data_IF_605188022290
#
_entry.id   IF_605188022290
#
_cell.length_a   1.000
_cell.length_b   1.000
_cell.length_c   1.000
_cell.angle_alpha   90.00
_cell.angle_beta   90.00
_cell.angle_gamma   90.00
#
_symmetry.space_group_name_H-M   'P 1'
#
loop_
_entity.id
_entity.type
_entity.pdbx_description
1 polymer ?
#
# COMPACT_ATOMS: atom_id res chain seq x y z
N UNK A 1 19.29 -15.01 -2.21
CA UNK A 1 18.15 -15.98 -2.46
C UNK A 1 16.97 -15.15 -2.36
N UNK A 2 16.99 -13.75 -1.40
CA UNK A 2 15.97 -12.69 -1.48
C UNK A 2 15.57 -12.40 -3.32
N UNK A 3 16.08 -11.98 -3.49
CA UNK A 3 16.43 -11.27 -5.48
C UNK A 3 15.96 -12.30 -6.19
N UNK A 4 15.57 -13.68 -6.66
CA UNK A 4 15.09 -14.98 -7.04
C UNK A 4 13.52 -14.90 -6.73
N UNK A 5 13.19 -14.26 -5.44
CA UNK A 5 11.83 -14.80 -4.95
C UNK A 5 10.87 -13.56 -5.58
N UNK A 6 11.32 -12.33 -5.08
CA UNK A 6 10.49 -11.27 -5.77
C UNK A 6 10.26 -10.97 -7.51
N UNK A 7 11.53 -11.84 -8.47
CA UNK A 7 11.22 -11.70 -9.64
C UNK A 7 10.25 -12.99 -10.39
N UNK A 8 9.83 -13.53 -9.51
CA UNK A 8 8.83 -14.76 -9.05
C UNK A 8 7.71 -14.68 -9.37
N UNK A 9 7.96 -13.89 -7.94
CA UNK A 9 6.08 -13.13 -7.79
C UNK A 9 5.52 -12.14 -9.04
N UNK A 10 6.68 -10.70 -9.27
CA UNK A 10 6.46 -10.18 -10.18
C UNK A 10 5.82 -10.91 -11.42
N UNK A 11 6.46 -12.03 -11.70
CA UNK A 11 6.26 -12.78 -13.27
C UNK A 11 4.46 -13.23 -13.22
N UNK A 12 4.71 -14.15 -11.91
CA UNK A 12 3.03 -14.44 -11.56
C UNK A 12 2.28 -13.55 -11.69
N UNK A 13 2.16 -12.41 -10.88
CA UNK A 13 1.29 -11.10 -10.75
C UNK A 13 1.14 -10.63 -12.49
N UNK A 14 2.44 -10.29 -13.45
CA UNK A 14 2.42 -9.90 -14.63
C UNK A 14 1.37 -11.03 -15.28
N UNK A 15 1.76 -12.28 -15.55
CA UNK A 15 1.06 -13.24 -16.26
C UNK A 15 -0.62 -13.38 -15.89
N UNK A 16 -0.54 -13.27 -14.99
CA UNK A 16 -2.45 -13.00 -14.24
C UNK A 16 -2.69 -12.02 -14.72
N UNK A 17 -2.32 -11.37 -14.65
CA UNK A 17 -2.87 -9.53 -15.35
C UNK A 17 -2.78 -9.76 -16.70
N UNK A 18 -2.31 -10.20 -17.36
CA UNK A 18 -1.93 -10.19 -18.78
C UNK A 18 -3.64 -11.33 -18.91
N UNK A 19 -3.64 -12.63 -18.58
CA UNK A 19 -4.33 -13.54 -19.01
C UNK A 19 -5.64 -12.90 -18.73
N UNK A 20 -5.84 -11.56 -17.62
CA UNK A 20 -7.52 -11.81 -17.00
C UNK A 20 -7.85 -10.64 -18.20
N UNK A 21 -6.63 -9.45 -18.73
CA UNK A 21 -7.22 -8.71 -19.95
C UNK A 21 -7.86 -9.26 -20.99
N UNK A 22 -6.57 -10.36 -21.27
CA UNK A 22 -7.23 -11.00 -22.98
C UNK A 22 -8.20 -11.50 -22.53
N UNK A 23 -9.35 -11.69 -21.29
CA UNK A 23 -10.53 -12.87 -21.19
C UNK A 23 -10.37 -14.14 -21.32
N UNK A 24 -8.66 -14.55 -21.29
CA UNK A 24 -8.86 -15.54 -21.34
C UNK A 24 -8.63 -16.53 -20.01
N UNK A 25 -9.20 -16.16 -18.81
CA UNK A 25 -9.02 -16.26 -17.45
C UNK A 25 -9.90 -15.38 -16.59
N UNK A 26 -11.11 -15.75 -16.48
CA UNK A 26 -11.79 -15.00 -15.74
C UNK A 26 -12.29 -15.78 -13.93
N UNK A 27 -10.58 -15.54 -13.13
CA UNK A 27 -11.18 -16.11 -11.90
C UNK A 27 -12.24 -15.15 -10.77
N UNK A 28 -12.88 -16.21 -10.49
CA UNK A 28 -13.96 -15.71 -9.96
C UNK A 28 -13.49 -15.69 -7.97
N UNK A 29 -13.80 -14.45 -7.31
CA UNK A 29 -13.44 -14.09 -6.27
C UNK A 29 -13.66 -15.14 -5.09
N UNK A 30 -12.69 -16.06 -5.01
CA UNK A 30 -13.06 -16.32 -3.32
C UNK A 30 -13.01 -16.07 -2.23
N UNK A 31 -13.91 -15.31 -2.06
CA UNK A 31 -14.15 -14.88 -0.48
C UNK A 31 -13.46 -15.26 0.36
N UNK A 32 -13.72 -16.68 0.46
CA UNK A 32 -13.12 -17.50 1.76
C UNK A 32 -11.73 -17.43 1.91
N UNK A 33 -11.05 -17.68 0.54
CA UNK A 33 -9.59 -17.61 0.46
C UNK A 33 -8.79 -16.69 0.79
N UNK A 34 -9.69 -15.53 0.19
CA UNK A 34 -9.11 -14.17 0.99
C UNK A 34 -9.32 -14.36 2.24
N UNK A 35 -10.57 -14.37 2.93
CA UNK A 35 -9.91 -14.67 4.62
C UNK A 35 -9.25 -15.25 4.86
N UNK A 36 -9.18 -16.57 4.72
CA UNK A 36 -8.10 -17.56 5.05
C UNK A 36 -6.72 -16.87 5.07
N UNK A 37 -6.17 -16.33 4.26
CA UNK A 37 -5.45 -15.59 3.76
C UNK A 37 -4.86 -14.56 4.84
N UNK A 38 -5.85 -13.81 5.20
CA UNK A 38 -5.84 -12.70 5.73
C UNK A 38 -5.46 -13.11 7.65
N UNK A 39 -6.59 -14.28 7.77
CA UNK A 39 -6.56 -14.87 8.85
C UNK A 39 -4.88 -15.57 9.39
N UNK A 40 -3.91 -16.12 8.46
CA UNK A 40 -3.37 -16.56 8.55
C UNK A 40 -2.19 -15.38 8.81
N UNK A 41 -2.30 -14.03 7.92
CA UNK A 41 -1.17 -13.31 8.02
C UNK A 41 -1.67 -12.62 9.09
N UNK A 42 -2.75 -12.11 10.03
CA UNK A 42 -3.15 -11.70 11.25
C UNK A 42 -2.91 -12.64 12.17
N UNK A 43 -2.36 -14.02 12.73
CA UNK A 43 -2.45 -14.96 13.16
C UNK A 43 -0.57 -14.79 13.58
N UNK A 44 -0.16 -14.50 12.34
CA UNK A 44 1.43 -14.70 11.84
C UNK A 44 2.40 -13.20 12.34
N UNK A 45 1.10 -12.21 12.59
CA UNK A 45 1.85 -11.04 13.29
C UNK A 45 1.98 -11.17 14.34
N UNK A 46 0.01 -11.89 14.89
CA UNK A 46 0.18 -11.67 16.22
C UNK A 46 1.32 -12.65 17.63
N UNK A 47 1.63 -13.81 16.49
CA UNK A 47 2.34 -14.64 17.25
C UNK A 47 3.69 -14.03 17.00
N UNK A 48 4.03 -12.99 16.36
CA UNK A 48 5.41 -12.27 16.58
C UNK A 48 5.36 -11.10 17.79
N UNK A 49 4.36 -10.44 17.53
CA UNK A 49 3.96 -9.36 18.98
C UNK A 49 4.25 -10.12 19.78
N UNK A 50 3.58 -11.44 20.19
CA UNK A 50 3.17 -12.14 21.86
C UNK A 50 4.72 -12.11 22.23
N UNK A 51 6.01 -12.35 21.11
CA UNK A 51 7.04 -12.45 22.02
C UNK A 51 7.94 -11.22 22.23
N UNK A 52 7.46 -10.47 21.90
CA UNK A 52 7.46 -8.81 22.31
C UNK A 52 7.49 -8.45 23.80
N UNK A 53 8.18 -7.85 24.60
CA UNK A 53 8.23 -7.52 25.84
C UNK A 53 6.80 -6.02 25.92
N UNK A 54 6.08 -6.25 27.20
CA UNK A 54 5.74 -5.01 26.94
C UNK A 54 5.98 -3.95 27.12
N UNK A 55 6.99 -3.34 27.75
CA UNK A 55 7.87 -2.55 27.69
C UNK A 55 8.16 -2.06 26.51
N UNK A 56 8.81 -2.78 25.11
CA UNK A 56 9.41 -2.98 24.27
C UNK A 56 8.19 -2.42 23.32
N UNK A 57 6.72 -3.41 23.43
CA UNK A 57 5.66 -2.97 22.56
C UNK A 57 5.41 -1.55 22.77
N UNK A 58 5.70 -1.16 24.13
CA UNK A 58 4.63 0.28 24.16
C UNK A 58 5.81 1.61 23.44
N UNK A 59 6.69 1.37 23.79
CA UNK A 59 7.77 2.08 23.25
C UNK A 59 7.48 2.19 22.13
N UNK A 60 7.68 0.92 20.98
CA UNK A 60 7.33 0.68 19.69
C UNK A 60 5.91 1.47 18.99
N UNK A 61 4.88 1.19 20.06
CA UNK A 61 3.71 2.10 19.54
C UNK A 61 3.65 3.21 19.87
N UNK A 62 4.31 3.93 20.67
CA UNK A 62 4.21 5.31 20.91
C UNK A 62 4.93 5.90 19.19
N UNK A 63 6.37 5.23 18.98
CA UNK A 63 6.90 5.53 17.61
C UNK A 63 6.29 5.42 16.54
N UNK A 64 5.93 4.01 16.43
CA UNK A 64 5.08 4.06 15.12
C UNK A 64 3.80 4.98 15.12
N UNK A 65 3.11 5.71 15.89
CA UNK A 65 1.79 6.56 16.09
C UNK A 65 2.43 7.87 15.56
N UNK A 66 3.87 7.85 16.80
CA UNK A 66 3.95 9.23 16.23
C UNK A 66 4.77 9.09 14.59
N UNK A 67 5.20 8.32 14.08
CA UNK A 67 6.10 8.76 12.67
C UNK A 67 4.37 8.27 11.86
N UNK A 68 3.44 7.61 11.92
CA UNK A 68 2.48 7.44 10.85
C UNK A 68 1.60 9.02 11.02
N UNK A 69 1.56 9.56 12.53
CA UNK A 69 0.52 10.54 12.58
C UNK A 69 1.13 12.14 11.70
N UNK A 70 2.83 11.94 11.72
CA UNK A 70 3.63 12.85 10.62
C UNK A 70 3.96 12.39 9.68
N UNK A 71 3.31 11.33 9.37
CA UNK A 71 2.85 10.86 7.84
C UNK A 71 2.06 11.65 7.23
N UNK A 72 0.63 10.96 8.19
CA UNK A 72 -0.89 11.41 7.86
C UNK A 72 -0.84 12.97 7.70
N UNK A 73 -0.27 13.47 8.41
CA UNK A 73 -0.40 15.24 8.55
C UNK A 73 0.62 15.67 7.36
N UNK A 74 1.56 14.99 6.68
CA UNK A 74 2.35 15.43 5.62
C UNK A 74 1.53 15.51 4.44
N UNK A 75 0.80 13.94 4.50
CA UNK A 75 -0.53 13.81 3.61
C UNK A 75 -1.79 15.05 3.09
N UNK A 76 -1.86 15.14 4.41
CA UNK A 76 -3.11 15.80 4.82
C UNK A 76 -2.79 17.50 4.32
N UNK A 77 -1.66 18.06 4.45
CA UNK A 77 -1.06 19.52 4.05
C UNK A 77 -1.03 19.38 2.17
N UNK A 78 -0.73 17.86 2.04
CA UNK A 78 -0.08 17.87 0.41
C UNK A 78 -1.82 18.07 -0.38
N UNK A 79 -2.65 17.16 0.42
CA UNK A 79 -3.82 17.04 0.21
C UNK A 79 -4.76 18.40 -0.20
N UNK A 80 -4.81 19.15 1.11
CA UNK A 80 -5.25 20.74 1.14
C UNK A 80 -4.55 21.05 -0.01
N UNK A 81 -3.11 21.32 -0.21
CA UNK A 81 -2.41 22.33 -1.24
C UNK A 81 -3.19 21.79 -3.05
N UNK A 82 -3.10 20.96 -3.04
CA UNK A 82 -3.82 20.15 -4.20
C UNK A 82 -5.28 20.24 -4.39
N UNK A 83 -5.96 20.33 -3.44
CA UNK A 83 -7.21 20.94 -3.80
C UNK A 83 -7.41 22.61 -3.81
N UNK A 84 -6.91 23.37 -3.36
CA UNK A 84 -6.58 24.88 -3.53
C UNK A 84 -5.62 25.06 -4.65
N UNK A 85 -4.82 24.63 -5.48
CA UNK A 85 -4.79 24.84 -6.76
C UNK A 85 -5.19 23.99 -7.79
N UNK A 86 -6.13 22.82 -7.63
CA UNK A 86 -6.48 22.10 -8.86
C UNK A 86 -7.91 22.27 -8.84
N UNK A 87 -8.67 23.09 -7.70
CA UNK A 87 -10.22 22.97 -7.41
C UNK A 87 -11.07 21.56 -7.79
N UNK A 88 -10.14 20.88 -7.06
CA UNK A 88 -10.68 19.16 -6.94
C UNK A 88 -11.35 18.87 -5.77
N UNK A 89 -12.17 17.65 -5.58
CA UNK A 89 -12.81 17.35 -4.58
C UNK A 89 -11.79 16.83 -3.65
N UNK A 90 -11.55 17.09 -2.49
CA UNK A 90 -10.90 16.88 -1.29
C UNK A 90 -10.78 15.30 -0.99
N UNK A 91 -11.88 14.77 -0.99
CA UNK A 91 -12.18 13.28 -0.34
C UNK A 91 -11.49 12.31 -1.76
N UNK A 92 -11.67 12.79 -2.69
CA UNK A 92 -11.06 12.25 -4.14
C UNK A 92 -9.38 12.20 -4.00
N UNK A 93 -9.05 13.47 -4.14
CA UNK A 93 -7.55 13.51 -3.76
C UNK A 93 -6.82 12.84 -2.44
N UNK A 94 -7.90 12.91 -1.37
CA UNK A 94 -6.88 12.25 0.06
C UNK A 94 -6.81 10.71 -0.23
N UNK A 95 -8.12 10.01 -0.90
CA UNK A 95 -8.33 8.87 -1.03
C UNK A 95 -6.88 7.87 -2.19
N UNK A 96 -6.86 9.21 -3.55
CA UNK A 96 -5.65 9.08 -3.72
C UNK A 96 -4.43 8.78 -3.21
N UNK A 97 -3.80 10.17 -2.23
CA UNK A 97 -2.52 10.10 -1.98
C UNK A 97 -2.62 9.23 -0.47
N UNK A 98 -3.55 9.10 0.12
CA UNK A 98 -3.55 8.56 1.54
C UNK A 98 -2.40 7.13 1.58
N UNK A 99 -2.00 7.17 2.42
CA UNK A 99 -0.98 6.42 3.19
C UNK A 99 -1.34 4.52 3.59
N UNK A 100 -2.05 3.94 2.74
CA UNK A 100 -2.79 2.78 2.76
C UNK A 100 -2.83 1.53 1.90
N UNK A 101 -3.45 0.52 1.83
CA UNK A 101 -3.68 -0.27 0.84
C UNK A 101 -4.62 0.25 -0.17
N UNK A 102 -4.21 -0.21 -1.72
CA UNK A 102 -5.04 0.13 -2.90
C UNK A 102 -6.45 -0.20 -2.17
N UNK A 103 -6.49 -1.38 -2.17
CA UNK A 103 -7.89 -2.29 -1.97
C UNK A 103 -8.87 -1.40 -1.35
N UNK A 104 -8.48 -1.18 0.04
CA UNK A 104 -8.82 -0.35 0.72
C UNK A 104 -9.12 0.99 0.85
N UNK A 105 -9.05 2.08 0.02
CA UNK A 105 -9.12 2.97 -0.69
C UNK A 105 -9.76 2.88 -1.79
N UNK A 106 -9.85 1.63 -2.53
CA UNK A 106 -10.69 1.90 -3.80
C UNK A 106 -12.16 1.22 -3.67
N UNK A 107 -12.20 0.67 -2.58
CA UNK A 107 -13.69 0.51 -1.85
C UNK A 107 -13.97 1.50 -1.52
N UNK A 108 -13.53 2.30 -0.51
CA UNK A 108 -13.68 3.40 -0.09
C UNK A 108 -14.26 4.28 -0.83
N UNK A 109 -13.70 4.58 -2.28
CA UNK A 109 -13.94 5.54 -3.24
C UNK A 109 -15.18 5.13 -3.60
N UNK A 110 -15.19 3.43 -3.82
CA UNK A 110 -16.38 2.88 -4.18
C UNK A 110 -17.66 3.46 -3.30
N UNK A 111 -17.46 3.47 -2.66
CA UNK A 111 -18.94 3.40 -1.23
C UNK A 111 -19.34 4.49 -1.34
N UNK A 112 -18.17 5.68 -1.55
CA UNK A 112 -18.44 6.83 -1.51
C UNK A 112 -18.97 7.70 -2.49
N UNK A 113 -18.83 6.64 -3.89
CA UNK A 113 -19.20 7.33 -5.60
C UNK A 113 -17.96 8.15 -6.09
N UNK A 114 -17.01 8.05 -5.63
CA UNK A 114 -16.00 8.58 -6.41
C UNK A 114 -15.21 8.09 -7.60
N UNK A 115 -14.84 8.57 -8.23
CA UNK A 115 -13.86 7.65 -9.67
C UNK A 115 -12.38 6.74 -8.29
N UNK A 116 -13.32 5.00 -8.83
CA UNK A 116 -12.33 4.38 -8.22
C UNK A 116 -10.94 4.23 -9.09
N UNK A 117 -11.08 4.56 -10.82
CA UNK A 117 -9.71 4.53 -11.47
C UNK A 117 -9.08 5.32 -11.05
N UNK A 118 -9.25 6.50 -11.53
CA UNK A 118 -8.32 7.47 -10.72
C UNK A 118 -7.60 7.51 -9.43
N UNK A 119 -8.21 6.58 -8.05
CA UNK A 119 -7.74 6.52 -6.94
C UNK A 119 -6.66 5.32 -7.12
N UNK A 120 -7.36 4.34 -7.49
CA UNK A 120 -6.46 3.17 -8.23
C UNK A 120 -4.88 3.52 -8.92
N UNK A 121 -5.23 4.36 -10.09
CA UNK A 121 -4.08 4.90 -10.63
C UNK A 121 -3.21 5.32 -9.95
N UNK A 122 -3.59 6.54 -9.09
CA UNK A 122 -2.60 7.48 -8.40
C UNK A 122 -1.73 6.10 -7.55
N UNK A 123 -2.55 5.44 -6.79
CA UNK A 123 -1.70 4.47 -5.90
C UNK A 123 -0.74 3.56 -6.52
N UNK A 124 -1.22 2.93 -7.60
CA UNK A 124 -0.18 2.17 -8.69
C UNK A 124 0.84 3.17 -8.67
N UNK A 125 0.47 4.13 -9.65
CA UNK A 125 1.74 4.83 -9.40
C UNK A 125 3.08 5.51 -8.54
N UNK A 126 2.27 5.72 -7.27
CA UNK A 126 3.24 5.89 -6.21
C UNK A 126 3.80 4.47 -5.78
N UNK A 127 3.33 3.16 -5.69
CA UNK A 127 4.31 1.67 -5.78
C UNK A 127 5.01 1.66 -6.72
N UNK A 128 5.37 2.27 -7.72
CA UNK A 128 5.95 1.88 -9.02
C UNK A 128 7.57 3.13 -8.84
N UNK A 129 6.81 4.23 -8.37
CA UNK A 129 7.96 5.02 -8.03
C UNK A 129 8.87 4.95 -6.62
N UNK A 130 8.18 4.76 -5.69
CA UNK A 130 8.90 3.92 -4.52
C UNK A 130 9.53 2.65 -4.78
N UNK A 131 9.10 1.68 -5.50
CA UNK A 131 9.70 0.83 -6.21
C UNK A 131 11.20 0.99 -7.11
N UNK A 132 10.94 1.71 -8.13
CA UNK A 132 11.72 2.91 -8.73
C UNK A 132 13.05 3.25 -7.86
N UNK A 133 12.18 4.32 -7.13
CA UNK A 133 13.40 5.02 -6.14
C UNK A 133 13.99 4.44 -5.14
N UNK A 134 13.91 3.47 -4.45
CA UNK A 134 14.32 2.67 -3.77
C UNK A 134 15.57 2.44 -4.20
N UNK A 135 16.07 1.97 -5.24
CA UNK A 135 17.55 0.84 -5.41
C UNK A 135 18.26 2.35 -5.27
N UNK A 136 17.60 3.31 -6.01
CA UNK A 136 18.97 4.02 -6.05
C UNK A 136 19.16 5.08 -4.80
N UNK A 137 18.35 4.99 -3.91
CA UNK A 137 18.28 5.49 -2.65
C UNK A 137 19.78 4.68 -2.01
N UNK A 138 19.13 3.60 -2.03
CA UNK A 138 20.15 2.74 -1.09
C UNK A 138 21.66 2.46 -1.81
N UNK A 139 21.80 2.59 -3.15
CA UNK A 139 22.82 2.37 -3.86
C UNK A 139 24.00 3.81 -3.13
N UNK A 140 23.03 4.85 -3.54
CA UNK A 140 23.36 6.71 -3.11
C UNK A 140 24.35 6.41 -1.87
N UNK A 141 23.75 5.58 -0.41
CA UNK A 141 23.54 5.92 0.64
C UNK A 141 24.84 5.01 1.06
N UNK A 142 25.18 3.99 0.16
CA UNK A 142 25.75 3.02 0.32
C UNK A 142 27.42 3.43 0.31
N UNK A 143 27.45 3.58 -0.51
CA UNK A 143 28.35 4.35 -1.45
C UNK A 143 29.13 5.74 -0.49
N UNK A 144 28.47 5.77 0.32
CA UNK A 144 28.93 7.49 1.73
C UNK A 144 29.69 6.99 2.99
N UNK A 145 29.75 5.23 2.83
CA UNK A 145 30.60 4.70 4.26
C UNK A 145 31.63 4.43 3.51
#
# INVERSE_FOLDING_TARGET
>A
VLSRGLGDVYKRQLLSSILHFVGIIELPRVSELIIIAQMTIGASVGARLAQISLFELRTTLVDACLTSGLILITYLIMTIFIVFALDVNFLSIWLAFVPGGLYEATILALIFGYDVAFVAFHHLVRVLFIFFSMPIFITKFKNRK
#
